data_IF_244162743737
#
_entry.id   IF_244162743737
#
_cell.length_a   1.000
_cell.length_b   1.000
_cell.length_c   1.000
_cell.angle_alpha   90.00
_cell.angle_beta   90.00
_cell.angle_gamma   90.00
#
_symmetry.space_group_name_H-M   'P 1'
#
loop_
_entity.id
_entity.type
_entity.pdbx_description
1 polymer ?
#
# COMPACT_ATOMS: atom_id res chain seq x y z
N UNK A 1 10.79 -26.24 -2.88
CA UNK A 1 10.18 -25.69 -1.82
C UNK A 1 8.70 -25.04 -2.67
N UNK A 2 7.94 -25.39 -1.30
CA UNK A 2 6.13 -24.57 -2.11
C UNK A 2 6.29 -23.17 -2.86
N UNK A 3 5.12 -22.94 -3.26
CA UNK A 3 4.55 -21.65 -3.38
C UNK A 3 4.91 -20.24 -2.22
N UNK A 4 4.03 -21.41 -0.97
CA UNK A 4 4.20 -20.07 -0.01
C UNK A 4 5.19 -20.41 0.63
N UNK A 5 6.74 -21.85 0.68
CA UNK A 5 7.71 -21.05 1.39
C UNK A 5 8.92 -20.46 0.00
N UNK A 6 8.48 -19.95 -0.91
CA UNK A 6 9.03 -19.21 -1.91
C UNK A 6 8.17 -17.52 -1.24
N UNK A 7 7.20 -17.85 -1.31
CA UNK A 7 6.03 -16.58 -1.15
C UNK A 7 7.17 -16.09 0.36
N UNK A 8 7.27 -16.75 1.44
CA UNK A 8 7.53 -16.11 2.85
C UNK A 8 9.08 -16.17 2.63
N UNK A 9 9.75 -16.60 1.79
CA UNK A 9 11.44 -16.18 1.70
C UNK A 9 11.70 -14.52 0.79
N UNK A 10 10.49 -14.48 0.20
CA UNK A 10 10.54 -13.63 -0.63
C UNK A 10 10.44 -12.42 0.52
N UNK A 11 9.46 -12.49 1.29
CA UNK A 11 9.10 -11.29 1.98
C UNK A 11 9.64 -11.63 3.38
N UNK A 12 10.36 -11.99 3.72
CA UNK A 12 11.50 -12.07 4.81
C UNK A 12 12.90 -11.18 4.31
N UNK A 13 13.28 -11.63 2.76
CA UNK A 13 14.27 -10.75 2.24
C UNK A 13 14.02 -9.07 1.65
N UNK A 14 12.30 -9.04 1.65
CA UNK A 14 12.12 -7.63 1.29
C UNK A 14 12.12 -6.71 2.64
N UNK A 15 11.90 -7.70 3.79
CA UNK A 15 11.87 -6.72 5.05
C UNK A 15 13.57 -6.16 5.32
N UNK A 16 14.45 -7.06 5.12
CA UNK A 16 15.89 -7.03 5.16
C UNK A 16 16.18 -5.86 4.21
N UNK A 17 15.51 -5.60 3.10
CA UNK A 17 16.31 -4.76 1.70
C UNK A 17 15.69 -3.46 2.62
N UNK A 18 14.48 -3.40 2.56
CA UNK A 18 13.72 -1.99 2.82
C UNK A 18 14.25 -1.78 4.05
N UNK A 19 14.52 -2.58 4.99
CA UNK A 19 15.44 -1.81 6.52
C UNK A 19 17.02 -1.44 6.15
N UNK A 20 17.74 -2.25 5.39
CA UNK A 20 18.71 -1.53 5.00
C UNK A 20 18.77 0.11 4.29
N UNK A 21 17.73 -0.32 2.92
CA UNK A 21 17.68 1.09 2.43
C UNK A 21 17.39 2.38 2.81
N UNK A 22 16.51 1.78 4.38
CA UNK A 22 16.03 2.90 5.40
C UNK A 22 17.40 3.33 6.31
N UNK A 23 18.15 2.41 6.48
CA UNK A 23 19.64 2.77 7.63
C UNK A 23 20.29 3.61 6.71
N UNK A 24 20.85 3.45 5.72
CA UNK A 24 22.22 3.65 4.85
C UNK A 24 21.78 3.96 3.58
N UNK A 25 20.44 4.43 3.02
CA UNK A 25 20.37 4.34 1.38
C UNK A 25 20.68 3.31 0.52
N UNK A 26 19.65 3.78 -0.67
CA UNK A 26 19.66 2.89 -1.59
C UNK A 26 21.18 2.32 -2.21
N UNK A 27 21.33 3.71 -2.51
CA UNK A 27 22.25 3.62 -3.52
C UNK A 27 23.56 2.78 -2.62
N UNK A 28 23.88 3.32 -0.96
CA UNK A 28 25.18 2.54 -0.54
C UNK A 28 24.60 1.21 -0.15
N UNK A 29 23.30 0.31 0.00
CA UNK A 29 22.93 -0.58 -0.12
C UNK A 29 23.20 -1.68 -1.27
N UNK A 30 24.10 -2.54 -0.86
CA UNK A 30 24.24 -3.76 -2.00
C UNK A 30 23.50 -5.27 -1.59
N UNK A 31 23.66 -6.02 -2.77
CA UNK A 31 22.90 -7.39 -2.96
C UNK A 31 23.53 -8.22 -2.13
N UNK A 32 24.60 -8.32 -1.62
CA UNK A 32 25.72 -9.20 -0.88
C UNK A 32 24.90 -8.46 0.77
N UNK A 33 25.11 -7.48 0.49
CA UNK A 33 24.71 -6.98 2.12
C UNK A 33 22.76 -7.52 2.48
N UNK A 34 22.06 -7.18 1.68
CA UNK A 34 20.57 -7.88 1.49
C UNK A 34 20.88 -9.37 1.81
N UNK A 35 21.22 -9.99 1.06
CA UNK A 35 21.67 -11.62 1.13
C UNK A 35 22.10 -11.96 2.17
N UNK A 36 22.75 -11.54 2.50
CA UNK A 36 23.87 -11.71 3.89
C UNK A 36 22.57 -11.57 5.24
N UNK A 37 22.21 -10.69 5.18
CA UNK A 37 20.65 -10.16 6.33
C UNK A 37 19.57 -11.20 6.28
N UNK A 38 19.91 -11.55 5.37
CA UNK A 38 18.40 -12.27 4.80
C UNK A 38 18.75 -13.73 5.12
N UNK A 39 20.26 -14.27 4.99
CA UNK A 39 20.55 -15.54 5.48
C UNK A 39 20.42 -16.31 4.42
N UNK A 40 20.39 -15.91 3.02
CA UNK A 40 20.43 -16.85 1.29
C UNK A 40 21.28 -16.08 0.60
N UNK A 41 21.62 -16.50 -0.18
CA UNK A 41 23.46 -16.53 -1.39
C UNK A 41 22.79 -15.66 -2.14
N UNK A 42 23.59 -14.80 -2.61
CA UNK A 42 23.21 -13.57 -3.44
C UNK A 42 22.89 -14.58 -4.66
N UNK A 43 23.47 -15.53 -5.15
CA UNK A 43 22.78 -16.53 -6.22
C UNK A 43 21.41 -16.52 -6.22
N UNK A 44 21.08 -17.21 -4.71
CA UNK A 44 19.05 -16.81 -4.48
C UNK A 44 18.55 -15.56 -4.44
N UNK A 45 19.18 -14.74 -3.67
CA UNK A 45 18.63 -13.31 -4.09
C UNK A 45 18.59 -12.87 -5.80
N UNK A 46 18.98 -13.17 -6.16
CA UNK A 46 18.55 -12.57 -7.83
C UNK A 46 18.11 -13.31 -8.37
N UNK A 47 17.99 -14.89 -8.30
CA UNK A 47 16.97 -15.97 -8.70
C UNK A 47 15.45 -15.33 -8.02
N UNK A 48 15.26 -14.72 -7.38
CA UNK A 48 13.59 -13.78 -6.81
C UNK A 48 13.67 -12.65 -7.48
N UNK A 49 14.66 -11.97 -7.61
CA UNK A 49 14.55 -10.16 -7.47
C UNK A 49 16.16 -9.75 -8.53
N UNK A 50 15.31 -9.34 -9.81
CA UNK A 50 16.23 -8.65 -10.65
C UNK A 50 17.21 -7.56 -10.43
N UNK A 51 16.76 -6.92 -9.69
CA UNK A 51 17.39 -5.51 -9.03
C UNK A 51 17.49 -5.80 -7.16
N UNK A 52 17.81 -4.80 -6.92
CA UNK A 52 17.97 -4.79 -5.68
C UNK A 52 16.91 -4.23 -4.91
N UNK A 53 16.46 -3.06 -5.71
CA UNK A 53 14.67 -2.31 -5.55
C UNK A 53 13.62 -3.23 -5.69
N UNK A 54 13.68 -4.27 -6.56
CA UNK A 54 12.81 -4.81 -6.66
C UNK A 54 12.51 -5.50 -5.70
N UNK A 55 13.21 -5.76 -4.49
CA UNK A 55 13.39 -6.45 -3.01
C UNK A 55 12.25 -5.72 -2.66
N UNK A 56 11.78 -4.38 -2.62
CA UNK A 56 10.67 -4.18 -2.02
C UNK A 56 9.09 -4.47 -2.28
N UNK A 57 8.90 -4.48 -3.87
CA UNK A 57 7.75 -5.29 -4.11
C UNK A 57 6.88 -6.52 -3.34
N UNK A 58 7.50 -7.50 -2.47
CA UNK A 58 6.79 -8.58 -1.86
C UNK A 58 6.12 -7.77 -0.51
N UNK A 59 6.93 -6.73 0.23
CA UNK A 59 5.97 -5.88 1.05
C UNK A 59 5.04 -5.35 0.86
N UNK A 60 5.29 -4.36 -0.26
CA UNK A 60 3.82 -3.84 -0.63
C UNK A 60 2.97 -4.18 -1.47
N UNK A 61 2.79 -6.10 -2.05
CA UNK A 61 2.09 -6.74 -2.24
C UNK A 61 1.41 -7.24 -1.34
N UNK A 62 2.46 -7.37 -0.43
CA UNK A 62 0.92 -7.80 1.06
C UNK A 62 0.19 -7.03 1.71
N UNK A 63 0.78 -5.64 1.63
CA UNK A 63 0.24 -4.44 2.36
C UNK A 63 -1.02 -4.65 0.90
N UNK A 64 -1.01 -4.42 0.22
CA UNK A 64 -2.11 -4.30 -1.13
C UNK A 64 -3.10 -5.57 -1.14
N UNK A 65 -2.61 -6.72 -0.45
CA UNK A 65 -3.58 -8.09 -0.71
C UNK A 65 -4.37 -8.01 0.76
N UNK A 66 -4.00 -7.46 1.81
CA UNK A 66 -4.61 -7.20 3.20
C UNK A 66 -5.65 -5.78 2.82
N UNK A 67 -5.72 -5.08 2.06
CA UNK A 67 -6.19 -3.81 1.52
C UNK A 67 -7.39 -4.42 0.44
N UNK A 68 -7.28 -5.40 -0.17
CA UNK A 68 -7.61 -6.25 -1.22
C UNK A 68 -8.80 -6.96 -0.88
N UNK A 69 -8.63 -7.85 0.43
CA UNK A 69 -9.23 -8.59 1.46
C UNK A 69 -10.08 -7.60 1.68
N UNK A 70 -10.28 -6.37 2.43
CA UNK A 70 -10.56 -5.28 2.99
C UNK A 70 -11.66 -4.81 2.01
N UNK A 71 -11.53 -4.13 1.09
CA UNK A 71 -12.38 -4.23 0.28
C UNK A 71 -13.94 -5.02 -0.30
N UNK A 72 -13.00 -6.06 -0.88
CA UNK A 72 -14.00 -7.55 -0.99
C UNK A 72 -14.67 -7.82 0.08
N UNK A 73 -14.68 -7.80 1.32
CA UNK A 73 -15.05 -7.72 2.11
C UNK A 73 -16.28 -6.85 2.41
N UNK A 74 -16.81 -5.68 2.01
CA UNK A 74 -17.26 -4.44 2.10
C UNK A 74 -18.99 -5.07 1.80
N UNK A 75 -19.93 -4.85 3.05
CA UNK A 75 -20.68 -5.70 2.71
C UNK A 75 -22.16 -4.75 2.11
N UNK A 76 -23.27 -5.48 1.12
CA UNK A 76 -24.20 -4.59 0.84
C UNK A 76 -24.72 -3.74 1.17
N UNK A 77 -24.97 -2.44 0.70
CA UNK A 77 -26.04 -1.59 1.26
C UNK A 77 -25.36 -0.82 2.68
N UNK A 78 -23.57 -1.19 3.33
CA UNK A 78 -22.99 -0.53 4.01
C UNK A 78 -22.40 1.25 3.28
N UNK A 79 -22.26 1.97 3.62
CA UNK A 79 -21.23 3.00 3.48
C UNK A 79 -19.66 2.80 3.20
N UNK A 80 -19.31 3.54 2.40
CA UNK A 80 -17.97 2.86 1.80
C UNK A 80 -17.01 3.37 3.04
N UNK A 81 -16.28 4.55 3.37
CA UNK A 81 -16.46 5.73 4.36
C UNK A 81 -16.22 4.36 5.54
N UNK A 82 -17.46 4.04 6.26
CA UNK A 82 -17.67 3.34 7.69
C UNK A 82 -17.05 2.29 7.66
N UNK A 83 -17.07 1.53 6.51
CA UNK A 83 -16.27 0.13 6.08
C UNK A 83 -14.94 0.21 6.02
N UNK A 84 -14.46 1.20 5.51
CA UNK A 84 -12.86 1.31 5.31
C UNK A 84 -12.61 1.94 6.86
N UNK A 85 -13.37 2.62 7.87
CA UNK A 85 -12.85 3.33 8.87
C UNK A 85 -12.84 1.63 9.64
N UNK A 86 -13.91 1.04 9.73
CA UNK A 86 -13.97 -0.04 10.75
C UNK A 86 -12.68 -1.43 10.49
N UNK A 87 -12.75 -1.15 8.86
CA UNK A 87 -11.37 -1.87 9.01
C UNK A 87 -9.76 -1.66 8.45
N UNK A 88 -9.93 -0.13 8.91
CA UNK A 88 -8.56 0.49 9.22
C UNK A 88 -7.79 -0.43 10.13
N UNK A 89 -8.67 -0.67 11.25
CA UNK A 89 -7.68 -1.61 12.01
C UNK A 89 -7.30 -2.95 11.95
N UNK A 90 -8.21 -3.99 11.38
CA UNK A 90 -8.22 -5.12 10.59
C UNK A 90 -6.68 -5.03 9.57
N UNK A 91 -6.84 -4.31 8.70
CA UNK A 91 -5.88 -3.70 7.45
C UNK A 91 -4.24 -3.83 8.43
N UNK A 92 -4.38 -3.39 9.42
CA UNK A 92 -3.22 -2.93 9.91
C UNK A 92 -2.39 -4.41 11.21
N UNK A 93 -3.65 -4.81 11.44
CA UNK A 93 -3.35 -6.41 12.61
C UNK A 93 -2.75 -7.37 11.78
N UNK A 94 -3.43 -7.30 10.29
CA UNK A 94 -3.01 -8.20 9.65
C UNK A 94 -1.86 -8.37 8.78
N UNK A 95 -1.57 -7.05 9.31
CA UNK A 95 0.08 -7.21 8.56
C UNK A 95 0.68 -6.46 10.35
N UNK A 96 2.16 -7.13 10.55
CA UNK A 96 2.76 -6.61 11.60
C UNK A 96 2.78 -5.27 11.68
N UNK A 97 3.28 -4.22 12.79
CA UNK A 97 3.57 -3.00 12.75
C UNK A 97 4.55 -2.51 12.06
N UNK A 98 5.82 -3.75 12.19
CA UNK A 98 6.93 -3.52 11.31
C UNK A 98 6.88 -3.38 9.86
N UNK A 99 5.89 -4.41 9.51
CA UNK A 99 5.56 -4.51 7.59
C UNK A 99 5.37 -3.06 7.41
N UNK A 100 4.34 -2.65 8.45
CA UNK A 100 3.14 -1.03 8.33
C UNK A 100 4.49 -0.39 8.48
N UNK A 101 5.19 -0.22 8.78
CA UNK A 101 6.55 0.90 8.94
C UNK A 101 7.37 0.54 8.08
N UNK A 102 7.74 -0.93 7.50
CA UNK A 102 8.64 -1.28 6.46
C UNK A 102 7.76 0.10 5.04
N UNK A 103 6.78 -0.30 4.81
CA UNK A 103 6.26 -0.23 3.39
C UNK A 103 5.89 1.17 3.76
N UNK A 104 5.77 2.01 4.91
CA UNK A 104 5.55 3.81 4.66
C UNK A 104 7.45 4.23 4.55
N UNK A 105 7.89 3.51 5.37
CA UNK A 105 10.07 3.78 5.07
C UNK A 105 10.22 3.39 3.23
N UNK A 106 9.41 2.83 2.88
CA UNK A 106 9.30 2.76 0.97
C UNK A 106 8.73 3.85 1.02
N UNK A 107 7.81 3.84 0.96
CA UNK A 107 6.76 5.59 0.36
C UNK A 107 8.13 6.82 0.37
N UNK A 108 8.53 7.16 1.86
CA UNK A 108 9.29 7.95 1.60
C UNK A 108 10.62 8.13 1.32
N UNK A 109 10.79 6.78 1.21
CA UNK A 109 12.11 6.78 -0.24
C UNK A 109 12.14 6.95 -1.72
N UNK A 110 10.75 6.82 -2.04
CA UNK A 110 10.00 7.11 -3.43
C UNK A 110 10.11 8.66 -3.51
N UNK A 111 10.47 9.76 -2.56
CA UNK A 111 10.88 11.01 -3.15
C UNK A 111 12.41 11.17 -3.65
N UNK A 112 12.94 10.52 -3.05
CA UNK A 112 14.56 10.72 -3.41
C UNK A 112 15.18 9.54 -4.74
N UNK A 113 14.17 8.59 -4.79
CA UNK A 113 14.64 6.73 -4.96
C UNK A 113 13.81 6.67 -6.49
N UNK A 114 14.17 7.31 -7.58
CA UNK A 114 13.28 7.01 -8.71
C UNK A 114 12.91 5.63 -9.08
N UNK A 115 13.42 4.18 -8.74
CA UNK A 115 13.55 3.24 -9.05
C UNK A 115 12.12 2.79 -7.92
N UNK A 116 12.78 3.09 -6.91
CA UNK A 116 11.23 2.68 -5.91
C UNK A 116 10.31 3.21 -6.11
N UNK A 117 10.15 4.68 -6.60
CA UNK A 117 9.03 4.98 -6.98
C UNK A 117 8.26 4.17 -8.10
N UNK A 118 8.87 4.02 -9.08
CA UNK A 118 8.78 3.39 -10.24
C UNK A 118 8.16 1.96 -9.76
N UNK A 119 8.58 1.08 -8.59
CA UNK A 119 8.14 0.23 -8.23
C UNK A 119 7.01 0.16 -7.71
N UNK A 120 6.55 1.49 -6.75
CA UNK A 120 5.46 2.04 -5.99
C UNK A 120 3.94 2.15 -6.85
N UNK A 121 4.71 2.75 -8.30
CA UNK A 121 3.53 3.13 -8.95
C UNK A 121 3.08 2.29 -9.27
N UNK A 122 3.61 0.99 -10.02
CA UNK A 122 3.11 -0.31 -10.52
C UNK A 122 2.03 -0.84 -9.94
N UNK A 123 2.49 -0.50 -8.17
CA UNK A 123 1.36 -0.96 -6.98
C UNK A 123 0.21 -0.55 -6.79
N UNK A 124 0.17 0.85 -7.17
CA UNK A 124 -0.66 1.88 -7.32
C UNK A 124 -1.96 1.72 -8.41
N UNK A 125 -1.09 1.78 -9.38
CA UNK A 125 -1.78 0.88 -11.07
C UNK A 125 -2.84 -0.09 -10.69
N UNK A 126 -2.03 -1.72 -9.76
CA UNK A 126 -2.82 -2.37 -9.51
C UNK A 126 -3.83 -2.38 -8.14
N UNK A 127 -3.88 -0.59 -7.22
CA UNK A 127 -4.47 -1.13 -6.51
C UNK A 127 -5.70 -0.29 -6.87
N UNK A 128 -5.70 0.26 -7.67
CA UNK A 128 -6.96 0.40 -9.20
C UNK A 128 -8.08 -0.29 -9.70
N UNK A 129 -7.40 -1.05 -10.12
CA UNK A 129 -8.05 -2.26 -10.80
C UNK A 129 -8.81 -2.83 -9.59
N UNK A 130 -8.38 -3.07 -8.01
CA UNK A 130 -9.40 -3.63 -6.75
C UNK A 130 -10.55 -2.32 -6.86
N UNK A 131 -9.91 -1.25 -6.50
CA UNK A 131 -11.45 -0.14 -6.75
C UNK A 131 -12.48 -0.40 -7.99
N UNK A 132 -11.75 -0.41 -9.10
CA UNK A 132 -12.35 -0.90 -10.65
C UNK A 132 -13.29 -1.89 -10.08
N UNK A 133 -13.24 -3.22 -10.13
CA UNK A 133 -14.06 -4.67 -9.40
C UNK A 133 -14.83 -4.02 -8.77
N UNK A 134 -14.52 -3.81 -7.50
CA UNK A 134 -15.28 -3.46 -6.09
C UNK A 134 -16.47 -2.72 -6.90
N UNK A 135 -16.33 -1.42 -7.54
CA UNK A 135 -17.23 -0.61 -7.94
C UNK A 135 -18.15 -1.16 -8.81
N UNK A 136 -17.71 -1.39 -9.63
CA UNK A 136 -18.11 -1.65 -11.23
C UNK A 136 -19.42 -2.67 -10.64
N UNK A 137 -19.00 -3.83 -9.75
CA UNK A 137 -19.61 -4.49 -9.23
C UNK A 137 -21.13 -3.60 -7.98
N UNK A 138 -20.78 -2.80 -7.52
CA UNK A 138 -21.57 -1.90 -7.06
C UNK A 138 -22.80 -1.15 -7.59
N UNK A 139 -21.98 -0.35 -8.68
CA UNK A 139 -22.66 0.74 -9.53
C UNK A 139 -23.96 -0.56 -10.05
N UNK A 140 -23.18 -1.72 -10.73
CA UNK A 140 -23.96 -2.57 -11.62
C UNK A 140 -23.47 -2.41 -13.22
N UNK A 141 -22.53 -1.84 -13.65
CA UNK A 141 -21.82 -1.29 -14.53
C UNK A 141 -20.62 -2.02 -14.78
N UNK A 142 -19.92 -2.01 -16.50
CA UNK A 142 -19.18 -2.65 -16.58
C UNK A 142 -17.91 -1.69 -16.26
N UNK A 143 -16.53 -2.96 -15.73
CA UNK A 143 -15.59 -2.23 -15.11
C UNK A 143 -14.48 -0.77 -16.11
N UNK A 144 -15.36 -1.24 -17.19
CA UNK A 144 -14.71 -0.29 -18.68
C UNK A 144 -15.86 1.04 -18.85
N UNK A 145 -16.52 1.25 -17.62
CA UNK A 145 -17.73 2.52 -17.79
C UNK A 145 -17.19 3.56 -17.61
N UNK A 146 -16.79 4.57 -17.42
CA UNK A 146 -16.36 5.70 -17.29
C UNK A 146 -16.43 6.16 -15.84
N UNK A 147 -17.48 5.83 -15.36
CA UNK A 147 -17.87 6.63 -14.03
C UNK A 147 -17.38 5.39 -13.26
N UNK A 148 -16.98 4.43 -13.34
CA UNK A 148 -16.25 3.37 -12.72
C UNK A 148 -15.23 3.54 -12.54
N UNK A 149 -14.51 3.80 -13.87
CA UNK A 149 -12.77 4.65 -13.94
C UNK A 149 -12.71 5.48 -13.23
N UNK A 150 -13.30 6.33 -13.20
CA UNK A 150 -13.20 7.69 -12.59
C UNK A 150 -13.43 7.17 -11.16
N UNK A 151 -14.49 6.85 -10.44
CA UNK A 151 -14.51 6.74 -9.07
C UNK A 151 -13.42 6.04 -8.83
N UNK A 152 -13.28 4.84 -9.31
CA UNK A 152 -12.03 3.96 -8.98
C UNK A 152 -10.37 4.74 -8.76
N UNK A 153 -10.07 5.56 -9.96
CA UNK A 153 -8.95 6.58 -10.02
C UNK A 153 -8.93 7.38 -8.92
N UNK A 154 -10.26 8.26 -8.49
CA UNK A 154 -10.36 9.08 -7.80
C UNK A 154 -10.26 8.86 -6.51
N UNK A 155 -10.91 7.50 -5.80
CA UNK A 155 -10.29 6.41 -4.19
C UNK A 155 -8.73 6.46 -4.58
N UNK A 156 -8.01 5.70 -5.79
CA UNK A 156 -7.22 5.61 -5.51
C UNK A 156 -6.15 6.79 -5.38
N UNK A 157 -6.69 7.99 -5.53
CA UNK A 157 -5.87 9.49 -5.44
C UNK A 157 -5.94 9.89 -3.64
N UNK A 158 -7.01 9.17 -3.57
CA UNK A 158 -7.09 9.39 -2.20
C UNK A 158 -6.26 9.05 -1.16
N UNK A 159 -6.22 7.63 -1.65
CA UNK A 159 -5.25 6.22 -0.76
C UNK A 159 -3.89 7.17 -0.55
N UNK A 160 -3.47 7.19 -2.04
CA UNK A 160 -2.26 7.98 -2.28
C UNK A 160 -1.95 9.13 -1.72
N UNK A 161 -2.58 9.98 -1.16
CA UNK A 161 -2.27 11.06 -0.42
C UNK A 161 -2.02 11.22 1.08
N UNK A 162 -3.08 10.36 1.30
CA UNK A 162 -3.15 9.30 2.73
C UNK A 162 -2.14 8.95 2.88
N UNK A 163 -1.57 7.84 2.26
CA UNK A 163 -0.13 7.29 2.77
C UNK A 163 0.55 8.06 2.54
N UNK A 164 0.82 9.46 1.54
CA UNK A 164 2.10 9.50 1.39
C UNK A 164 2.48 10.73 3.26
N UNK A 165 1.17 11.33 3.17
CA UNK A 165 1.04 12.32 4.25
C UNK A 165 1.41 11.26 5.51
N UNK A 166 0.85 9.72 5.76
CA UNK A 166 0.74 9.50 7.13
C UNK A 166 2.66 8.99 6.84
N UNK A 167 3.28 8.47 5.90
CA UNK A 167 4.63 8.55 6.05
C UNK A 167 5.50 9.48 6.29
N UNK A 168 4.69 10.65 5.93
CA UNK A 168 5.45 12.00 6.12
C UNK A 168 5.55 12.22 7.32
N UNK A 169 4.01 12.12 8.20
CA UNK A 169 4.03 12.50 9.66
C UNK A 169 4.68 11.10 10.95
N UNK A 170 4.51 9.88 10.32
CA UNK A 170 5.51 9.09 11.02
C UNK A 170 6.48 8.84 11.33
N UNK A 171 7.33 9.88 10.20
CA UNK A 171 8.93 9.96 10.08
C UNK A 171 9.52 10.62 10.96
N UNK A 172 10.54 10.12 12.21
CA UNK A 172 10.63 10.41 13.31
C UNK A 172 10.14 10.23 14.46
N UNK A 173 8.48 10.02 14.34
CA UNK A 173 7.61 10.01 15.36
C UNK A 173 7.17 8.55 15.95
N UNK A 174 7.36 7.16 14.71
CA UNK A 174 6.56 6.54 14.71
C UNK A 174 5.27 5.95 14.83
N UNK A 175 5.16 4.60 14.91
CA UNK A 175 3.39 4.52 14.84
C UNK A 175 3.10 4.25 15.78
N UNK A 176 2.31 5.33 16.61
CA UNK A 176 1.56 5.09 17.80
C UNK A 176 0.25 5.17 17.67
N UNK A 177 -0.67 4.86 18.57
CA UNK A 177 -2.39 4.76 18.59
C UNK A 177 -3.08 6.21 18.17
N UNK A 178 -2.14 7.66 18.45
CA UNK A 178 -2.63 8.17 18.73
C UNK A 178 -2.81 8.92 16.51
N UNK A 179 -1.60 8.58 16.43
CA UNK A 179 -1.52 8.93 14.66
C UNK A 179 -2.03 7.72 14.15
N UNK A 180 -2.28 6.21 14.63
CA UNK A 180 -2.91 5.76 13.56
C UNK A 180 -4.46 6.25 13.16
N UNK A 181 -4.88 6.75 14.49
CA UNK A 181 -6.20 7.35 14.83
C UNK A 181 -6.63 8.47 14.32
N UNK A 182 -5.41 9.37 14.00
CA UNK A 182 -5.51 10.65 13.30
C UNK A 182 -5.48 10.22 11.49
N UNK A 183 -4.87 9.43 11.45
CA UNK A 183 -4.51 9.07 9.77
C UNK A 183 -5.69 8.50 9.44
N UNK A 184 -6.30 7.64 10.58
CA UNK A 184 -7.82 7.01 10.04
C UNK A 184 -8.78 8.00 9.92
N UNK A 185 -9.07 8.96 10.96
CA UNK A 185 -10.37 10.09 10.54
C UNK A 185 -10.02 11.52 9.45
N UNK A 186 -8.40 11.49 8.95
CA UNK A 186 -7.94 12.26 7.64
C UNK A 186 -8.77 11.13 7.10
N UNK A 187 -8.27 9.57 6.47
CA UNK A 187 -8.73 9.13 5.16
C UNK A 187 -10.00 9.31 5.27
N UNK A 188 -10.85 8.62 6.52
CA UNK A 188 -12.47 8.81 6.20
C UNK A 188 -13.16 10.47 5.64
N UNK A 189 -12.32 11.74 6.24
CA UNK A 189 -12.55 12.56 5.78
C UNK A 189 -12.48 13.14 4.58
N UNK A 190 -11.06 12.77 3.95
CA UNK A 190 -10.44 12.73 2.75
C UNK A 190 -11.84 12.19 1.82
N UNK A 191 -11.71 10.91 1.83
CA UNK A 191 -12.88 9.71 1.24
C UNK A 191 -14.16 10.52 0.85
N UNK A 192 -14.70 11.82 2.29
CA UNK A 192 -16.28 12.08 2.20
C UNK A 192 -15.99 13.88 1.77
N UNK A 193 -14.91 14.15 1.48
CA UNK A 193 -14.68 15.53 0.41
C UNK A 193 -14.64 15.34 -0.97
N UNK A 194 -14.27 13.89 -1.20
CA UNK A 194 -14.54 13.42 -2.96
C UNK A 194 -16.10 12.97 -3.33
N UNK A 195 -16.62 11.84 -2.19
CA UNK A 195 -17.68 11.65 -2.63
C UNK A 195 -19.39 12.61 -2.23
N UNK A 196 -18.90 13.70 -1.36
CA UNK A 196 -19.79 14.82 -1.34
C UNK A 196 -20.00 16.06 -2.45
N UNK A 197 -18.78 15.82 -3.26
CA UNK A 197 -18.83 17.35 -4.04
C UNK A 197 -18.91 17.17 -5.68
N UNK A 198 -19.30 15.39 -5.37
CA UNK A 198 -19.85 14.64 -7.08
C UNK A 198 -21.67 14.89 -6.20
N UNK A 199 -22.36 15.00 -5.43
CA UNK A 199 -23.35 15.53 -5.15
C UNK A 199 -23.97 16.69 -5.45
N UNK A 200 -23.86 17.51 -6.59
CA UNK A 200 -24.50 18.92 -6.56
C UNK A 200 -25.74 19.07 -6.28
N UNK A 201 -26.16 19.37 -5.23
CA UNK A 201 -27.47 20.12 -4.59
C UNK A 201 -26.40 21.10 -4.59
N UNK A 202 -26.27 22.27 -5.20
CA UNK A 202 -26.06 23.17 -5.17
C UNK A 202 -27.73 23.74 -4.44
N UNK A 203 -27.73 23.91 -3.41
CA UNK A 203 -29.31 24.40 -3.01
C UNK A 203 -29.16 26.40 -3.06
N UNK A 204 -29.55 26.69 -4.16
CA UNK A 204 -29.98 28.21 -4.01
C UNK A 204 -31.54 27.78 -3.45
#
# INVERSE_FOLDING_TARGET
>A
MSDEQRGRQRLDISRHAVRLFAQQGVAATSGEQIARAAGVSERTLWRYFPTKESCVEPLLTKMLDAFRTVLHAWPPGAGLIEHLRAAYRPVLDSSSGEDVEAVLAVVRMTHDEPALRAAYLVLRERAEETFTEVLAARMGLPPEAFEVRVQAATMNAVLKVAADEFARVTAGRGITPEVLNDHREQLAHALGLVTRRLSGTDTD
#
